data_IF_779552887024
#
_entry.id   IF_779552887024
#
_cell.length_a   1.000
_cell.length_b   1.000
_cell.length_c   1.000
_cell.angle_alpha   90.00
_cell.angle_beta   90.00
_cell.angle_gamma   90.00
#
_symmetry.space_group_name_H-M   'P 1'
#
loop_
_entity.id
_entity.type
_entity.pdbx_description
1 polymer ?
#
# COMPACT_ATOMS: atom_id res chain seq x y z
N UNK A 1 -59.18 -66.54 29.96
CA UNK A 1 -58.88 -64.66 29.82
C UNK A 1 -57.64 -64.88 29.46
N UNK A 2 -56.71 -64.57 28.42
CA UNK A 2 -55.66 -64.80 27.91
C UNK A 2 -54.97 -63.80 28.35
N UNK A 3 -53.88 -64.00 28.79
CA UNK A 3 -53.34 -62.55 29.64
C UNK A 3 -52.11 -61.80 28.00
N UNK A 4 -52.52 -60.73 27.99
CA UNK A 4 -51.51 -59.63 27.00
C UNK A 4 -50.17 -59.53 27.53
N UNK A 5 -49.37 -60.72 27.35
CA UNK A 5 -47.88 -60.30 27.61
C UNK A 5 -46.94 -60.65 26.77
N UNK A 6 -46.61 -59.58 25.86
CA UNK A 6 -45.79 -60.03 24.74
C UNK A 6 -46.08 -58.70 23.64
N UNK A 7 -45.62 -57.32 23.55
CA UNK A 7 -45.25 -56.29 22.64
C UNK A 7 -44.34 -55.40 23.40
N UNK A 8 -43.40 -55.79 24.49
CA UNK A 8 -42.75 -54.39 24.93
C UNK A 8 -41.72 -54.64 25.71
N UNK A 9 -40.49 -55.56 24.73
CA UNK A 9 -39.57 -56.16 25.49
C UNK A 9 -38.20 -56.08 24.17
N UNK A 10 -38.89 -55.46 22.98
CA UNK A 10 -37.62 -55.45 21.66
C UNK A 10 -37.59 -53.75 21.11
N UNK A 11 -37.95 -53.07 21.53
CA UNK A 11 -37.88 -51.95 20.82
C UNK A 11 -37.43 -50.59 21.53
N UNK A 12 -37.11 -50.90 22.91
CA UNK A 12 -35.85 -49.92 23.73
C UNK A 12 -34.61 -50.02 24.04
N UNK A 13 -33.90 -50.90 23.47
CA UNK A 13 -32.62 -51.30 23.31
C UNK A 13 -31.38 -51.05 22.07
N UNK A 14 -32.17 -50.28 21.12
CA UNK A 14 -31.33 -49.66 19.75
C UNK A 14 -31.26 -48.41 19.20
N UNK A 15 -32.24 -47.43 20.22
CA UNK A 15 -31.82 -45.99 20.29
C UNK A 15 -31.01 -45.73 21.33
N UNK A 16 -30.07 -46.46 21.73
CA UNK A 16 -28.66 -45.77 22.22
C UNK A 16 -28.37 -45.10 21.04
N UNK A 17 -28.49 -43.91 20.88
CA UNK A 17 -28.49 -42.58 19.70
C UNK A 17 -27.30 -42.19 20.14
N UNK A 18 -26.29 -43.16 19.07
CA UNK A 18 -24.68 -43.14 19.26
C UNK A 18 -24.68 -41.22 18.47
N UNK A 19 -24.50 -40.47 19.60
CA UNK A 19 -24.23 -39.49 19.96
C UNK A 19 -22.56 -39.18 19.40
N UNK A 20 -22.35 -40.20 18.22
CA UNK A 20 -20.94 -39.29 17.69
C UNK A 20 -20.87 -38.27 17.75
N UNK A 21 -20.08 -37.67 19.19
CA UNK A 21 -19.50 -36.27 18.79
C UNK A 21 -18.35 -36.37 18.14
N UNK A 22 -19.11 -36.13 16.75
CA UNK A 22 -18.52 -35.27 15.82
C UNK A 22 -18.08 -34.38 16.61
N UNK A 23 -16.38 -34.22 16.50
CA UNK A 23 -15.56 -32.93 17.62
C UNK A 23 -16.21 -31.93 16.07
N UNK A 24 -16.53 -30.80 16.44
CA UNK A 24 -16.38 -29.73 15.56
C UNK A 24 -15.12 -29.18 15.37
N UNK A 25 -14.71 -29.45 13.80
CA UNK A 25 -13.58 -29.20 13.11
C UNK A 25 -13.97 -27.19 12.89
N UNK A 26 -12.98 -26.74 13.50
CA UNK A 26 -13.01 -25.25 13.55
C UNK A 26 -13.39 -24.98 11.71
N UNK A 27 -14.21 -23.86 11.07
CA UNK A 27 -14.02 -23.93 9.92
C UNK A 27 -13.34 -23.10 9.75
N UNK A 28 -12.83 -22.21 8.72
CA UNK A 28 -12.05 -21.61 7.88
C UNK A 28 -12.90 -19.84 8.63
N UNK A 29 -11.83 -19.09 9.75
CA UNK A 29 -12.01 -18.18 10.25
C UNK A 29 -12.27 -16.98 9.25
N UNK A 30 -12.93 -16.04 9.32
CA UNK A 30 -13.11 -14.91 8.96
C UNK A 30 -11.97 -14.25 8.76
N UNK A 31 -11.22 -13.47 7.93
CA UNK A 31 -10.19 -12.55 7.97
C UNK A 31 -10.32 -11.44 6.29
N UNK A 32 -9.71 -10.35 6.77
CA UNK A 32 -9.61 -9.84 5.09
C UNK A 32 -8.44 -9.07 5.60
N UNK A 33 -7.27 -9.80 4.09
CA UNK A 33 -8.37 -10.54 3.04
C UNK A 33 -8.50 -11.60 3.63
N UNK A 34 -8.62 -13.30 3.44
CA UNK A 34 -9.37 -13.89 3.19
C UNK A 34 -7.71 -15.13 3.26
N UNK A 35 -7.85 -15.86 4.23
CA UNK A 35 -7.00 -16.83 4.39
C UNK A 35 -6.67 -17.49 2.94
N UNK A 36 -5.22 -17.79 1.82
CA UNK A 36 -5.44 -18.86 0.45
C UNK A 36 -5.94 -20.24 1.21
N UNK A 37 -5.18 -20.86 2.56
CA UNK A 37 -5.71 -22.19 3.30
C UNK A 37 -6.11 -21.75 4.01
N UNK A 38 -6.88 -23.05 4.73
CA UNK A 38 -7.38 -23.57 6.14
C UNK A 38 -7.57 -24.82 6.50
N UNK A 39 -6.56 -25.37 7.95
CA UNK A 39 -7.30 -27.03 8.07
C UNK A 39 -7.73 -26.71 9.54
N UNK A 40 -8.94 -26.73 9.87
CA UNK A 40 -9.70 -26.49 11.09
C UNK A 40 -8.38 -27.55 11.80
N UNK A 41 -8.61 -27.81 13.27
CA UNK A 41 -8.56 -28.76 13.81
C UNK A 41 -9.67 -28.35 15.40
N UNK A 42 -9.86 -29.35 16.49
CA UNK A 42 -10.78 -28.94 17.16
C UNK A 42 -10.25 -27.90 18.29
N UNK A 43 -11.38 -27.14 19.12
CA UNK A 43 -10.77 -26.66 20.52
C UNK A 43 -10.22 -25.21 20.23
N UNK A 44 -10.00 -24.04 21.24
CA UNK A 44 -9.11 -23.04 20.84
C UNK A 44 -8.41 -22.76 21.67
N UNK A 45 -7.48 -21.78 21.37
CA UNK A 45 -6.33 -21.05 22.17
C UNK A 45 -6.21 -20.10 22.57
N UNK A 46 -6.49 -19.81 23.84
CA UNK A 46 -6.31 -18.62 24.35
C UNK A 46 -4.64 -17.58 24.88
N UNK A 47 -4.89 -16.71 23.90
CA UNK A 47 -2.79 -15.80 24.20
C UNK A 47 -2.66 -15.68 25.59
N UNK A 48 -1.39 -16.22 25.92
CA UNK A 48 -1.19 -16.63 27.17
C UNK A 48 -0.68 -14.49 27.72
N UNK A 49 -0.65 -13.83 27.07
CA UNK A 49 0.14 -12.75 26.95
C UNK A 49 1.34 -12.67 27.03
N UNK A 50 2.42 -14.02 26.43
CA UNK A 50 3.54 -13.91 25.81
C UNK A 50 3.92 -14.04 24.56
N UNK A 51 5.08 -13.45 24.23
CA UNK A 51 5.69 -13.58 22.28
C UNK A 51 6.92 -14.13 23.01
N UNK A 52 7.30 -15.56 22.33
CA UNK A 52 8.42 -15.63 22.43
C UNK A 52 9.05 -15.84 20.75
N UNK A 53 10.08 -15.00 20.78
CA UNK A 53 10.80 -14.79 19.06
C UNK A 53 11.81 -16.06 18.92
N UNK A 54 11.81 -16.41 18.37
CA UNK A 54 12.89 -17.66 17.67
C UNK A 54 14.15 -17.19 16.99
N UNK A 55 14.19 -15.72 16.69
CA UNK A 55 15.19 -15.06 16.09
C UNK A 55 14.99 -13.91 16.53
N UNK A 56 16.66 -13.36 16.77
CA UNK A 56 16.75 -11.89 16.88
C UNK A 56 16.08 -10.53 15.88
N UNK A 57 15.97 -10.70 14.61
CA UNK A 57 15.52 -10.07 13.48
C UNK A 57 14.33 -9.93 13.62
N UNK A 58 13.30 -10.85 14.51
CA UNK A 58 11.58 -10.61 14.43
C UNK A 58 11.44 -9.87 15.80
N UNK A 59 12.45 -9.20 16.63
CA UNK A 59 12.38 -8.55 17.53
C UNK A 59 11.20 -7.42 17.28
N UNK A 60 11.67 -6.83 16.47
CA UNK A 60 10.95 -5.52 15.72
C UNK A 60 9.29 -5.52 15.65
N UNK A 61 8.83 -7.06 15.03
CA UNK A 61 8.07 -8.17 14.32
C UNK A 61 6.86 -8.16 15.79
N UNK A 62 7.57 -8.17 17.00
CA UNK A 62 7.18 -9.06 18.06
C UNK A 62 6.82 -7.68 19.07
N UNK A 63 7.63 -5.80 18.55
CA UNK A 63 7.28 -5.41 19.52
C UNK A 63 6.17 -4.43 18.99
N UNK A 64 5.96 -4.31 17.67
CA UNK A 64 5.07 -3.72 16.63
C UNK A 64 3.63 -4.88 16.93
N UNK A 65 3.40 -5.95 17.36
CA UNK A 65 2.52 -6.88 17.86
C UNK A 65 1.75 -6.63 19.17
N UNK A 66 2.69 -6.33 20.20
CA UNK A 66 2.51 -5.59 21.71
C UNK A 66 1.60 -4.39 21.66
N UNK A 67 2.62 -3.76 20.91
CA UNK A 67 2.15 -2.28 20.66
C UNK A 67 0.85 -2.17 20.13
N UNK A 68 0.42 -3.20 18.95
CA UNK A 68 -1.06 -3.30 18.56
C UNK A 68 -2.14 -4.04 19.50
N UNK A 69 -1.69 -5.00 19.71
CA UNK A 69 -2.47 -5.70 21.09
C UNK A 69 -2.74 -4.78 22.22
N UNK A 70 -1.73 -3.78 22.77
CA UNK A 70 -1.93 -2.79 23.98
C UNK A 70 -3.20 -2.10 23.21
N UNK A 71 -2.59 -1.83 21.82
CA UNK A 71 -3.66 -0.26 21.37
C UNK A 71 -5.25 -0.63 21.05
N UNK A 72 -5.22 -1.85 20.70
CA UNK A 72 -6.76 -2.95 20.06
C UNK A 72 -7.56 -3.71 21.49
N UNK A 73 -6.49 -3.81 22.62
CA UNK A 73 -7.27 -4.94 23.35
C UNK A 73 -6.89 -4.49 24.55
N UNK A 74 -6.48 -2.95 25.14
CA UNK A 74 -5.98 -2.93 26.30
C UNK A 74 -4.69 -3.88 27.29
N UNK A 75 -4.61 -4.94 26.45
CA UNK A 75 -3.98 -6.26 27.10
C UNK A 75 -2.09 -6.06 27.03
N UNK A 76 -1.27 -6.02 27.89
CA UNK A 76 0.10 -5.90 27.23
C UNK A 76 0.54 -7.28 27.38
N UNK A 77 0.98 -7.45 25.91
CA UNK A 77 1.98 -8.91 25.38
C UNK A 77 3.39 -8.83 26.07
N UNK A 78 4.08 -9.59 26.52
CA UNK A 78 5.69 -9.50 26.79
C UNK A 78 6.21 -10.18 25.87
N UNK A 79 7.08 -9.48 25.23
CA UNK A 79 8.09 -10.17 24.73
C UNK A 79 9.30 -10.97 25.33
N UNK A 80 9.42 -12.84 25.07
CA UNK A 80 9.74 -13.74 26.36
C UNK A 80 10.62 -14.24 25.33
N UNK A 81 12.57 -14.82 26.45
CA UNK A 81 13.20 -16.29 25.90
C UNK A 81 12.72 -17.18 26.42
N UNK A 82 12.96 -18.34 25.95
CA UNK A 82 13.18 -19.73 26.71
C UNK A 82 11.96 -20.56 26.12
N UNK A 83 11.52 -21.55 26.75
CA UNK A 83 10.55 -22.79 25.93
C UNK A 83 9.08 -22.36 26.26
N UNK A 84 8.44 -22.55 24.86
CA UNK A 84 7.03 -22.08 24.74
C UNK A 84 5.93 -23.38 25.58
N UNK A 85 5.56 -22.12 25.84
CA UNK A 85 4.42 -22.43 27.14
C UNK A 85 2.64 -23.12 26.44
N UNK A 86 1.85 -23.50 26.85
CA UNK A 86 0.59 -23.21 26.49
C UNK A 86 0.26 -21.98 26.42
N UNK A 87 -0.66 -21.65 25.16
CA UNK A 87 -1.22 -19.67 25.16
C UNK A 87 0.00 -18.66 24.44
N UNK A 88 1.12 -19.05 24.53
CA UNK A 88 2.29 -18.33 23.65
C UNK A 88 2.06 -18.30 22.36
N UNK A 89 2.31 -16.75 22.18
CA UNK A 89 2.62 -16.67 20.79
C UNK A 89 3.83 -16.49 20.77
N UNK A 90 4.19 -17.73 19.44
CA UNK A 90 5.59 -17.87 18.57
C UNK A 90 5.55 -17.15 17.24
N UNK A 91 7.23 -16.47 17.32
CA UNK A 91 7.25 -16.01 16.05
C UNK A 91 8.52 -16.70 15.38
N UNK A 92 8.37 -17.29 14.29
CA UNK A 92 9.90 -17.78 14.03
C UNK A 92 10.17 -17.18 11.79
N UNK A 93 11.61 -17.58 11.86
CA UNK A 93 11.82 -17.68 10.52
C UNK A 93 12.12 -19.03 10.19
N UNK A 94 11.61 -19.23 9.29
CA UNK A 94 12.23 -21.19 8.98
C UNK A 94 12.17 -20.74 7.15
N UNK A 95 13.23 -20.68 6.29
CA UNK A 95 13.24 -21.32 4.77
C UNK A 95 12.17 -22.13 4.68
N UNK A 96 11.10 -20.92 3.48
CA UNK A 96 10.40 -21.54 2.93
C UNK A 96 10.32 -21.08 1.64
N UNK A 97 10.61 -21.54 0.63
CA UNK A 97 10.45 -21.12 -0.55
C UNK A 97 8.78 -20.91 -1.09
N UNK A 98 7.86 -21.62 -0.80
CA UNK A 98 6.49 -21.28 -1.22
C UNK A 98 6.00 -20.09 -0.81
N UNK A 99 6.53 -19.62 0.51
CA UNK A 99 5.94 -18.52 1.09
C UNK A 99 6.84 -17.22 0.37
N UNK A 100 7.37 -17.12 -0.34
CA UNK A 100 8.24 -16.09 -1.24
C UNK A 100 8.27 -14.25 0.32
N UNK A 101 8.53 -13.19 -0.27
CA UNK A 101 8.15 -12.57 0.59
C UNK A 101 7.50 -11.87 1.73
N UNK A 102 6.41 -12.67 1.09
CA UNK A 102 5.45 -12.16 2.13
C UNK A 102 4.47 -13.13 2.36
N UNK A 103 4.79 -14.22 2.65
CA UNK A 103 3.38 -15.58 2.83
C UNK A 103 4.44 -16.11 4.49
N UNK A 104 3.12 -16.31 4.84
CA UNK A 104 3.26 -16.94 6.45
C UNK A 104 2.43 -18.61 6.56
N UNK A 105 2.88 -18.96 7.41
CA UNK A 105 2.33 -20.07 7.99
C UNK A 105 2.00 -19.77 9.44
N UNK A 106 0.12 -19.98 9.85
CA UNK A 106 -0.22 -19.96 11.14
C UNK A 106 -0.89 -21.34 11.39
N UNK A 107 -0.03 -21.89 12.53
CA UNK A 107 -0.56 -23.15 12.97
C UNK A 107 -1.51 -22.91 15.28
N UNK A 108 -2.42 -22.91 15.07
CA UNK A 108 -2.99 -22.87 16.49
C UNK A 108 -3.42 -24.12 16.79
N UNK A 109 -2.83 -24.51 17.92
CA UNK A 109 -2.85 -25.50 18.70
C UNK A 109 -2.98 -25.45 20.46
N UNK A 110 -1.87 -25.59 21.12
CA UNK A 110 -1.39 -25.85 22.29
C UNK A 110 -1.55 -24.38 22.06
N UNK A 111 -0.51 -23.77 21.38
CA UNK A 111 0.01 -22.58 21.29
C UNK A 111 0.11 -22.05 20.05
N UNK A 112 0.51 -20.21 19.00
CA UNK A 112 -0.01 -19.86 18.20
C UNK A 112 1.27 -19.64 17.43
N UNK A 113 1.69 -20.74 16.89
CA UNK A 113 3.05 -20.49 16.13
C UNK A 113 2.49 -19.91 14.33
N UNK A 114 3.47 -18.48 14.27
CA UNK A 114 3.37 -17.90 13.19
C UNK A 114 4.83 -18.04 12.57
N UNK A 115 5.18 -19.14 11.67
CA UNK A 115 6.45 -19.18 10.60
C UNK A 115 6.03 -18.21 9.21
N UNK A 116 7.14 -17.74 8.93
CA UNK A 116 7.56 -16.97 7.51
C UNK A 116 9.31 -17.18 6.86
N UNK A 117 9.21 -16.74 6.27
CA UNK A 117 10.88 -16.67 5.49
C UNK A 117 11.19 -15.28 5.37
N UNK A 118 10.26 -14.29 5.69
CA UNK A 118 10.87 -13.15 5.94
C UNK A 118 10.31 -12.54 6.92
N UNK A 119 10.98 -11.50 7.62
CA UNK A 119 10.17 -10.38 8.87
C UNK A 119 8.69 -9.84 8.49
N UNK A 120 8.94 -9.54 7.11
CA UNK A 120 7.45 -8.81 6.34
C UNK A 120 6.41 -10.24 6.55
N UNK A 121 6.86 -11.43 5.90
CA UNK A 121 5.81 -12.68 6.11
C UNK A 121 5.22 -12.94 7.43
N UNK A 122 6.19 -12.74 8.35
CA UNK A 122 5.96 -12.83 9.99
C UNK A 122 4.89 -11.53 10.07
N UNK A 123 5.20 -10.49 9.65
CA UNK A 123 4.60 -9.04 9.85
C UNK A 123 2.93 -8.97 9.98
N UNK A 124 2.54 -9.79 8.58
CA UNK A 124 1.60 -10.48 7.90
C UNK A 124 0.79 -11.32 8.99
N UNK A 125 1.44 -12.12 9.06
CA UNK A 125 1.13 -13.11 10.07
C UNK A 125 0.04 -13.10 11.77
N UNK A 126 1.32 -11.74 11.77
CA UNK A 126 0.57 -11.10 12.73
C UNK A 126 -0.81 -9.95 12.99
N UNK A 127 -1.11 -9.71 11.70
CA UNK A 127 -2.34 -9.03 11.30
C UNK A 127 -3.59 -9.94 11.37
N UNK A 128 -3.46 -11.07 11.13
CA UNK A 128 -4.24 -12.53 10.86
C UNK A 128 -4.63 -12.66 12.15
N UNK A 129 -3.46 -12.79 13.44
CA UNK A 129 -3.68 -12.88 14.59
C UNK A 129 -4.73 -11.91 15.59
N UNK A 130 -4.19 -10.88 15.26
CA UNK A 130 -5.23 -9.57 15.41
C UNK A 130 -6.30 -9.65 14.79
N UNK A 131 -6.77 -9.87 13.63
CA UNK A 131 -8.23 -10.40 13.39
C UNK A 131 -8.71 -11.81 13.94
N UNK A 132 -7.95 -12.30 14.41
CA UNK A 132 -8.43 -13.90 14.90
C UNK A 132 -8.88 -12.76 16.22
N UNK A 133 -8.16 -12.14 16.69
CA UNK A 133 -8.44 -12.26 18.58
C UNK A 133 -9.20 -11.21 18.86
N UNK A 134 -10.13 -10.19 17.53
CA UNK A 134 -11.45 -9.39 17.58
C UNK A 134 -12.65 -10.27 17.64
N UNK A 135 -12.64 -11.16 17.46
CA UNK A 135 -13.98 -12.06 16.77
C UNK A 135 -14.23 -12.57 18.43
N UNK A 136 -13.73 -12.99 19.34
CA UNK A 136 -13.94 -13.75 20.65
C UNK A 136 -13.54 -12.64 22.01
N UNK A 137 -14.10 -12.28 22.62
CA UNK A 137 -14.50 -11.71 24.24
C UNK A 137 -12.83 -11.74 24.73
N UNK A 138 -13.04 -12.92 24.84
CA UNK A 138 -11.65 -13.67 25.45
C UNK A 138 -10.67 -13.95 24.53
N UNK A 139 -10.70 -13.84 23.43
CA UNK A 139 -9.37 -13.48 22.51
C UNK A 139 -8.85 -14.60 22.04
N UNK A 140 -9.72 -16.29 22.04
CA UNK A 140 -9.80 -17.13 21.79
C UNK A 140 -9.48 -16.93 20.37
N UNK A 141 -8.32 -17.88 20.02
CA UNK A 141 -7.91 -18.17 18.65
C UNK A 141 -8.42 -19.55 18.54
N UNK A 142 -9.27 -20.01 17.14
CA UNK A 142 -9.82 -21.43 16.96
C UNK A 142 -8.76 -22.17 16.14
N UNK A 143 -8.25 -23.50 16.70
CA UNK A 143 -7.19 -24.42 16.50
C UNK A 143 -7.54 -24.63 15.29
N UNK A 144 -6.45 -24.57 14.49
CA UNK A 144 -6.22 -25.09 13.00
C UNK A 144 -4.94 -24.43 12.51
N UNK A 145 -4.76 -25.02 11.23
CA UNK A 145 -3.18 -24.04 10.18
C UNK A 145 -3.94 -23.46 9.22
N UNK A 146 -2.78 -22.34 9.13
CA UNK A 146 -3.03 -21.65 7.32
C UNK A 146 -1.84 -21.67 6.71
N UNK A 147 -1.62 -21.34 5.56
CA UNK A 147 -0.52 -21.13 4.99
C UNK A 147 -1.34 -19.80 4.05
N UNK A 148 -0.23 -18.47 4.01
CA UNK A 148 -1.39 -17.37 3.88
C UNK A 148 -0.10 -16.73 2.69
N UNK A 149 -0.48 -16.40 1.48
CA UNK A 149 0.41 -15.78 0.36
C UNK A 149 -0.27 -14.80 -0.81
N UNK A 150 0.18 -13.53 -0.62
CA UNK A 150 -0.60 -12.61 -1.64
C UNK A 150 -0.49 -13.12 -2.64
N UNK A 151 -1.20 -12.86 -4.19
CA UNK A 151 -1.73 -13.30 -5.25
C UNK A 151 -0.89 -12.35 -5.96
N UNK A 152 -0.53 -10.78 -5.73
CA UNK A 152 0.08 -9.67 -6.00
C UNK A 152 0.97 -9.02 -5.38
N UNK A 153 1.86 -8.52 -5.31
CA UNK A 153 2.74 -7.89 -4.67
C UNK A 153 3.22 -6.61 -4.30
N UNK A 154 1.96 -5.89 -5.28
CA UNK A 154 1.86 -4.54 -4.96
C UNK A 154 0.32 -5.06 -4.59
N UNK A 155 -0.04 -4.14 -3.65
CA UNK A 155 -1.23 -3.74 -3.08
C UNK A 155 -1.48 -2.30 -2.28
N UNK A 156 -2.08 -1.62 -2.88
CA UNK A 156 -1.90 0.01 -2.80
C UNK A 156 -3.23 0.64 -2.77
N UNK A 157 -2.72 1.83 -1.95
CA UNK A 157 -3.31 3.10 -2.28
C UNK A 157 -2.92 4.54 -2.29
N UNK A 158 -3.90 5.15 -3.17
CA UNK A 158 -3.68 6.60 -3.84
C UNK A 158 -4.24 7.70 -2.98
N UNK A 159 -3.17 8.52 -2.11
CA UNK A 159 -3.87 9.96 -2.04
C UNK A 159 -3.29 11.27 -2.06
N UNK A 160 -4.60 12.18 -2.90
CA UNK A 160 -4.35 13.27 -3.15
C UNK A 160 -3.88 14.45 -1.79
N UNK A 161 -2.96 14.49 -2.00
CA UNK A 161 -2.40 15.54 -0.28
C UNK A 161 -2.26 16.77 -1.79
N UNK A 162 -2.07 16.76 -2.99
CA UNK A 162 -1.76 18.37 -3.60
C UNK A 162 -2.93 19.13 -3.56
N UNK A 163 -4.30 18.90 -4.52
CA UNK A 163 -5.07 19.97 -3.84
C UNK A 163 -6.01 20.28 -2.55
N UNK A 164 -5.55 19.23 -1.89
CA UNK A 164 -6.35 19.13 -0.18
C UNK A 164 -5.22 18.70 0.75
N UNK A 165 -4.78 19.38 1.70
CA UNK A 165 -3.61 19.47 2.76
C UNK A 165 -4.31 18.25 3.61
N UNK A 166 -3.43 16.93 3.65
CA UNK A 166 -3.92 15.70 4.42
C UNK A 166 -3.07 16.00 5.68
N UNK A 167 -3.55 16.63 6.86
CA UNK A 167 -2.99 16.09 8.03
C UNK A 167 -1.92 15.19 8.66
N UNK A 168 -0.64 15.21 8.68
CA UNK A 168 0.81 14.05 9.14
C UNK A 168 -0.16 12.79 9.99
N UNK A 169 -0.85 12.99 11.08
CA UNK A 169 -1.22 11.86 11.84
C UNK A 169 -2.74 11.38 11.13
N UNK A 170 -3.25 11.53 10.07
CA UNK A 170 -4.17 10.94 9.31
C UNK A 170 -3.49 10.01 8.26
N UNK A 171 -2.45 10.62 7.55
CA UNK A 171 -1.50 9.63 6.79
C UNK A 171 -0.71 8.76 7.79
N UNK A 172 -0.32 8.60 8.75
CA UNK A 172 0.14 7.52 9.70
C UNK A 172 -0.94 6.69 10.20
N UNK A 173 -2.03 7.08 10.87
CA UNK A 173 -3.51 6.10 10.71
C UNK A 173 -3.60 5.16 9.69
N UNK A 174 -3.82 6.23 8.74
CA UNK A 174 -4.13 5.52 7.25
C UNK A 174 -2.73 3.94 6.71
N UNK A 175 -1.93 4.76 7.13
CA UNK A 175 -0.78 3.53 6.89
C UNK A 175 -0.58 2.64 7.91
N UNK A 176 -1.36 2.80 9.14
CA UNK A 176 -1.65 1.96 10.11
C UNK A 176 -2.59 0.24 9.37
N UNK A 177 -3.57 1.46 9.01
CA UNK A 177 -5.16 0.65 8.23
C UNK A 177 -4.63 -0.08 6.96
N UNK A 178 -4.08 0.60 6.78
CA UNK A 178 -3.60 -0.37 5.18
C UNK A 178 -2.88 -1.79 5.57
N UNK A 179 -1.89 -1.48 6.61
CA UNK A 179 -0.86 -3.09 6.58
C UNK A 179 -2.01 -3.79 7.90
N UNK A 180 -3.10 -3.24 8.21
CA UNK A 180 -4.10 -3.75 8.90
C UNK A 180 -4.86 -5.13 7.92
N UNK A 181 -5.03 -4.63 6.95
CA UNK A 181 -5.68 -5.55 5.65
C UNK A 181 -4.30 -6.10 5.20
N UNK A 182 -3.19 -5.78 5.12
CA UNK A 182 -2.13 -6.73 4.40
C UNK A 182 -1.67 -5.51 2.98
N UNK A 183 -2.72 -4.45 2.91
CA UNK A 183 -2.10 -3.34 1.93
C UNK A 183 -0.64 -3.00 1.78
N UNK A 184 0.64 -2.67 1.39
CA UNK A 184 1.58 -2.60 1.48
C UNK A 184 2.47 -1.48 0.34
N UNK A 185 1.29 -0.66 -0.11
CA UNK A 185 1.75 0.27 -0.42
C UNK A 185 0.74 1.78 -0.49
N UNK A 186 1.28 2.95 -0.15
CA UNK A 186 0.74 4.01 -0.04
C UNK A 186 1.21 4.85 -1.08
N UNK A 187 1.04 5.37 -2.45
CA UNK A 187 1.20 6.86 -2.74
C UNK A 187 0.55 7.90 -2.57
N UNK A 188 1.88 8.64 -2.34
CA UNK A 188 0.97 10.14 -2.05
C UNK A 188 1.59 11.03 -2.81
N UNK A 189 0.94 11.78 -3.18
CA UNK A 189 0.52 12.75 -4.45
C UNK A 189 0.62 14.08 -3.86
N UNK A 190 2.19 14.81 -3.85
CA UNK A 190 2.07 15.87 -3.10
C UNK A 190 2.16 17.56 -4.34
N UNK A 191 1.94 17.51 -5.36
CA UNK A 191 1.20 18.95 -5.98
C UNK A 191 0.10 18.45 -6.99
N UNK A 192 -0.27 19.20 -6.85
CA UNK A 192 -1.49 18.99 -8.19
C UNK A 192 -2.26 21.59 -7.93
N UNK A 193 -3.74 21.06 -8.57
CA UNK A 193 -3.95 21.92 -8.95
C UNK A 193 -5.48 21.48 -8.67
N UNK A 194 -6.37 22.62 -8.54
CA UNK A 194 -7.90 22.63 -8.62
C UNK A 194 -8.21 23.27 -10.43
N UNK A 195 -9.45 22.88 -10.77
CA UNK A 195 -9.59 23.34 -12.58
C UNK A 195 -10.12 24.42 -11.87
N UNK A 196 -9.26 25.36 -12.98
CA UNK A 196 -9.40 26.81 -13.60
C UNK A 196 -11.19 27.06 -13.69
N UNK A 197 -11.77 26.56 -13.69
CA UNK A 197 -13.44 27.02 -14.52
C UNK A 197 -14.31 27.10 -12.71
N UNK A 198 -13.24 26.47 -11.59
CA UNK A 198 -13.50 26.45 -10.70
C UNK A 198 -13.27 28.19 -9.48
N UNK A 199 -12.40 28.88 -10.07
CA UNK A 199 -11.89 30.19 -9.69
C UNK A 199 -12.07 30.92 -10.94
N UNK A 200 -13.14 31.31 -11.43
CA UNK A 200 -13.39 32.40 -12.57
C UNK A 200 -12.66 32.57 -13.47
N UNK A 201 -12.08 31.28 -13.88
CA UNK A 201 -11.21 30.79 -15.57
C UNK A 201 -10.38 31.47 -15.11
N UNK A 202 -9.14 31.54 -14.10
CA UNK A 202 -8.34 32.28 -13.82
C UNK A 202 -7.24 31.61 -13.20
N UNK A 203 -5.98 31.16 -13.58
CA UNK A 203 -4.67 30.98 -13.37
C UNK A 203 -4.16 31.18 -11.93
N UNK A 204 -4.09 32.64 -12.13
CA UNK A 204 -3.32 33.20 -10.76
C UNK A 204 -4.54 33.18 -9.35
N UNK A 205 -5.73 32.53 -9.50
CA UNK A 205 -6.81 32.46 -8.57
C UNK A 205 -6.93 30.72 -8.40
N UNK A 206 -6.43 29.93 -9.08
CA UNK A 206 -7.21 28.58 -9.10
C UNK A 206 -5.54 28.05 -8.12
N UNK A 207 -6.47 27.56 -6.98
CA UNK A 207 -5.70 26.79 -6.03
C UNK A 207 -4.39 25.85 -6.35
N UNK A 208 -3.32 26.44 -5.76
CA UNK A 208 -2.43 24.60 -6.62
C UNK A 208 -1.58 25.09 -4.97
N UNK A 209 -0.95 23.84 -5.07
CA UNK A 209 0.20 23.53 -3.86
C UNK A 209 1.71 22.49 -4.26
N UNK A 210 2.44 22.86 -3.41
CA UNK A 210 3.03 21.78 -3.57
C UNK A 210 3.86 21.42 -2.16
N UNK A 211 3.13 20.08 -1.44
CA UNK A 211 3.29 20.13 0.07
C UNK A 211 4.37 19.62 0.65
N UNK A 212 5.39 19.78 -0.09
CA UNK A 212 6.88 19.02 0.97
C UNK A 212 7.68 20.93 0.81
N UNK A 213 8.19 20.42 2.16
CA UNK A 213 9.37 21.58 2.45
C UNK A 213 10.62 21.92 1.34
N UNK A 214 10.26 22.43 0.16
CA UNK A 214 11.60 22.90 -0.14
C UNK A 214 12.91 24.72 0.16
N UNK A 215 13.97 24.11 0.10
CA UNK A 215 14.69 24.90 0.46
C UNK A 215 15.65 25.37 -0.91
N UNK A 216 15.37 24.13 -2.21
CA UNK A 216 16.02 24.45 -3.34
C UNK A 216 15.42 25.88 -3.58
N UNK A 217 13.92 26.00 -3.81
CA UNK A 217 13.37 26.71 -4.37
C UNK A 217 12.48 27.91 -3.27
N UNK A 218 13.09 28.64 -2.67
CA UNK A 218 12.21 29.26 -1.27
C UNK A 218 10.99 30.08 -1.34
N UNK A 219 10.08 29.60 -1.16
CA UNK A 219 8.59 30.36 -1.46
C UNK A 219 7.48 29.23 -2.30
N UNK A 220 8.43 28.13 -2.88
CA UNK A 220 7.64 27.06 -3.86
C UNK A 220 6.52 26.18 -3.01
N UNK A 221 6.97 25.81 -1.38
CA UNK A 221 6.05 25.15 -0.30
C UNK A 221 5.03 25.86 -0.16
N UNK A 222 3.89 25.24 -0.01
CA UNK A 222 2.60 25.53 0.03
C UNK A 222 2.44 26.03 1.70
N UNK A 223 1.50 27.15 1.81
CA UNK A 223 1.15 27.88 3.00
C UNK A 223 0.67 27.58 3.70
N UNK A 224 -0.74 26.99 3.44
CA UNK A 224 -2.27 26.61 3.90
C UNK A 224 -1.69 25.09 4.67
N UNK A 225 -0.92 24.24 4.32
CA UNK A 225 -0.27 23.45 5.04
C UNK A 225 0.73 22.74 3.86
N UNK A 226 1.50 21.76 4.66
CA UNK A 226 3.01 21.42 3.93
C UNK A 226 3.66 20.28 4.68
N UNK A 227 4.51 19.45 4.66
CA UNK A 227 5.15 18.38 5.35
C UNK A 227 6.71 18.97 5.32
N UNK A 228 7.40 18.85 6.40
CA UNK A 228 9.12 19.16 6.45
C UNK A 228 9.19 17.95 5.43
N UNK A 229 10.61 17.87 5.70
CA UNK A 229 11.47 17.12 5.47
C UNK A 229 11.40 16.13 6.09
N UNK A 230 11.98 16.27 7.41
CA UNK A 230 11.61 15.75 8.50
C UNK A 230 10.63 14.66 9.06
N UNK A 231 9.76 15.22 8.71
CA UNK A 231 7.90 14.49 9.00
C UNK A 231 7.92 13.70 8.08
N UNK A 232 7.97 13.87 6.78
CA UNK A 232 8.00 12.97 5.59
C UNK A 232 9.13 11.80 5.63
N UNK A 233 10.13 11.81 5.84
CA UNK A 233 11.50 10.92 6.92
C UNK A 233 10.60 9.94 7.35
N UNK A 234 10.27 10.60 8.76
CA UNK A 234 9.57 9.78 9.36
C UNK A 234 8.24 9.16 9.41
N UNK A 235 7.60 9.53 8.66
CA UNK A 235 6.04 8.78 7.97
C UNK A 235 6.72 7.60 7.32
N UNK A 236 7.69 7.70 6.16
CA UNK A 236 8.10 6.83 5.54
C UNK A 236 8.85 5.56 6.59
N UNK A 237 9.80 6.04 7.84
CA UNK A 237 9.95 5.13 8.67
C UNK A 237 8.88 4.41 9.32
N UNK A 238 8.06 5.19 9.51
CA UNK A 238 6.74 4.42 10.26
C UNK A 238 6.14 3.55 9.45
N UNK A 239 5.89 3.68 8.28
CA UNK A 239 5.63 3.49 6.88
C UNK A 239 6.23 1.66 7.00
N UNK A 240 7.71 1.87 7.02
CA UNK A 240 8.34 0.89 6.46
C UNK A 240 8.95 -0.43 7.52
N UNK A 241 8.19 0.03 8.84
CA UNK A 241 8.00 -0.90 10.38
C UNK A 241 6.53 -1.40 10.18
N UNK A 242 5.68 -1.26 9.10
CA UNK A 242 4.33 -1.71 9.08
C UNK A 242 4.39 -2.49 8.11
N UNK A 243 5.19 -2.52 7.58
CA UNK A 243 5.24 -3.23 6.14
C UNK A 243 4.88 -2.78 4.89
N UNK A 244 4.35 -1.59 4.94
CA UNK A 244 4.21 -0.18 3.64
C UNK A 244 5.04 0.45 3.49
N UNK A 245 5.51 0.55 2.26
CA UNK A 245 6.11 1.60 1.22
C UNK A 245 5.47 2.18 0.66
N UNK A 246 6.09 3.69 0.68
CA UNK A 246 5.78 5.25 0.24
C UNK A 246 6.01 5.16 -0.48
N UNK A 247 5.28 5.57 -1.69
CA UNK A 247 5.46 5.84 -3.02
C UNK A 247 5.27 7.46 -3.52
N UNK A 248 6.37 8.49 -3.53
CA UNK A 248 6.01 10.01 -3.19
C UNK A 248 6.15 10.41 -4.77
N UNK A 249 4.89 10.91 -4.69
CA UNK A 249 5.07 11.62 -6.83
C UNK A 249 5.17 13.10 -6.49
N UNK A 250 5.94 13.41 -7.30
CA UNK A 250 6.16 14.97 -8.24
C UNK A 250 5.32 14.82 -9.23
N UNK A 251 4.23 15.37 -9.80
CA UNK A 251 3.67 15.11 -10.62
C UNK A 251 4.16 16.16 -11.81
N UNK A 252 4.81 16.19 -13.33
CA UNK A 252 4.95 16.67 -13.78
C UNK A 252 4.74 15.72 -15.30
N UNK A 253 4.36 16.59 -16.71
CA UNK A 253 4.49 18.08 -16.76
C UNK A 253 2.84 18.54 -16.77
N UNK A 254 2.34 17.98 -16.82
CA UNK A 254 1.00 18.27 -16.32
C UNK A 254 0.45 18.70 -14.61
N UNK A 255 -0.48 19.37 -14.27
CA UNK A 255 -0.72 19.46 -12.81
C UNK A 255 0.49 20.31 -11.94
N UNK A 256 1.12 21.08 -12.49
CA UNK A 256 2.08 22.03 -12.36
C UNK A 256 2.21 23.25 -11.87
N UNK A 257 0.56 23.64 -11.60
CA UNK A 257 0.56 25.29 -11.08
C UNK A 257 1.58 25.45 -10.42
N UNK A 258 1.50 25.03 -9.33
CA UNK A 258 2.50 25.58 -8.37
C UNK A 258 3.87 26.01 -8.46
N UNK A 259 4.46 25.24 -9.48
CA UNK A 259 5.46 25.47 -9.90
C UNK A 259 5.55 26.40 -11.00
N UNK A 260 4.33 26.79 -12.14
CA UNK A 260 4.48 28.05 -12.89
C UNK A 260 3.84 28.76 -12.16
N UNK A 261 3.31 29.29 -10.64
CA UNK A 261 3.02 29.95 -10.16
C UNK A 261 4.21 30.66 -9.63
N UNK A 262 5.55 29.92 -8.45
CA UNK A 262 6.88 30.50 -8.45
C UNK A 262 7.79 30.98 -9.76
N UNK A 263 7.26 30.28 -10.56
CA UNK A 263 8.27 30.36 -11.68
C UNK A 263 7.52 30.35 -13.14
N UNK A 264 6.76 31.85 -13.36
CA UNK A 264 5.95 31.89 -14.75
C UNK A 264 6.44 31.73 -15.99
N UNK A 265 7.62 31.51 -16.36
CA UNK A 265 8.56 31.65 -17.49
C UNK A 265 8.47 30.16 -17.76
N UNK A 266 8.52 29.18 -17.41
CA UNK A 266 8.21 27.62 -16.98
C UNK A 266 6.86 27.21 -17.77
N UNK A 267 5.90 28.12 -17.72
CA UNK A 267 4.45 27.30 -18.02
C UNK A 267 3.99 27.70 -19.49
N UNK A 268 3.59 26.89 -19.89
CA UNK A 268 2.90 26.78 -21.38
C UNK A 268 1.52 27.63 -21.60
N UNK A 269 1.94 28.60 -21.94
CA UNK A 269 0.35 29.54 -22.58
C UNK A 269 -0.26 28.73 -23.31
N UNK A 270 0.12 28.00 -24.25
CA UNK A 270 -0.55 27.26 -25.20
C UNK A 270 -1.23 26.03 -24.82
N UNK A 271 -1.30 25.62 -23.37
CA UNK A 271 -1.86 24.40 -23.01
C UNK A 271 -2.37 25.00 -21.69
N UNK A 272 -1.91 26.01 -20.98
CA UNK A 272 -2.62 25.88 -20.03
C UNK A 272 -1.57 26.26 -19.02
N UNK A 273 -1.56 27.48 -17.92
CA UNK A 273 -0.33 27.19 -16.98
C UNK A 273 0.01 26.36 -15.88
N UNK A 274 -1.17 25.37 -16.12
CA UNK A 274 -1.01 24.29 -14.95
C UNK A 274 -0.15 22.85 -16.04
N UNK A 275 0.35 23.45 -17.23
CA UNK A 275 1.15 21.96 -17.78
C UNK A 275 2.22 23.32 -17.92
N UNK A 276 3.58 22.31 -17.75
CA UNK A 276 4.64 23.43 -18.20
C UNK A 276 5.55 23.36 -19.71
N UNK A 277 5.83 24.35 -19.93
CA UNK A 277 6.79 24.59 -21.53
C UNK A 277 8.27 23.43 -21.37
N UNK A 278 7.61 22.56 -22.30
CA UNK A 278 8.50 21.49 -22.47
C UNK A 278 9.90 21.77 -22.95
N UNK A 279 9.45 22.86 -23.96
CA UNK A 279 10.42 23.40 -25.39
C UNK A 279 11.25 24.42 -24.26
N UNK A 280 11.03 25.59 -23.51
CA UNK A 280 11.82 25.90 -22.58
C UNK A 280 12.64 25.02 -21.81
N UNK A 281 14.35 25.65 -21.81
CA UNK A 281 15.50 24.88 -21.00
C UNK A 281 14.75 25.14 -19.90
N UNK A 282 14.35 26.46 -19.30
CA UNK A 282 14.77 26.68 -17.99
C UNK A 282 13.86 25.33 -17.36
N UNK A 283 12.68 24.52 -17.41
CA UNK A 283 11.56 23.77 -17.15
C UNK A 283 12.31 22.76 -16.65
N UNK A 284 13.70 22.32 -17.45
CA UNK A 284 14.71 21.04 -16.99
C UNK A 284 15.70 21.80 -15.86
N UNK A 285 16.02 22.95 -15.83
CA UNK A 285 17.06 23.71 -14.85
C UNK A 285 16.26 23.66 -13.52
N UNK A 286 15.06 23.88 -13.12
CA UNK A 286 13.69 23.64 -12.64
C UNK A 286 13.57 22.08 -11.84
N UNK A 287 13.42 21.47 -12.77
CA UNK A 287 12.58 19.91 -12.50
C UNK A 287 14.16 19.33 -11.66
N UNK A 288 15.21 19.42 -12.96
CA UNK A 288 16.56 18.59 -12.25
C UNK A 288 16.70 18.85 -10.54
N UNK A 289 16.72 20.17 -10.79
CA UNK A 289 16.79 21.11 -8.84
C UNK A 289 16.26 20.68 -7.87
N UNK A 290 14.70 20.19 -8.51
CA UNK A 290 13.44 20.06 -7.31
C UNK A 290 13.85 18.35 -7.20
N UNK A 291 14.06 17.27 -8.22
CA UNK A 291 13.99 15.76 -8.45
C UNK A 291 15.23 16.18 -7.22
N UNK A 292 16.60 16.84 -7.65
CA UNK A 292 17.63 16.67 -6.53
C UNK A 292 17.63 16.48 -5.29
N UNK A 293 16.86 17.75 -4.89
CA UNK A 293 16.54 18.20 -3.51
C UNK A 293 16.02 16.36 -2.32
N UNK A 294 15.15 15.98 -3.48
CA UNK A 294 14.45 15.03 -2.77
C UNK A 294 15.06 13.33 -2.90
N UNK A 295 16.29 13.31 -3.69
CA UNK A 295 16.45 12.18 -4.41
C UNK A 295 18.12 12.12 -3.63
N UNK A 296 18.79 12.99 -3.84
CA UNK A 296 20.63 13.10 -3.34
C UNK A 296 20.62 12.90 -2.07
N UNK A 297 21.74 12.54 -1.66
CA UNK A 297 22.72 12.46 -0.60
C UNK A 297 22.48 10.61 -0.47
N UNK A 298 23.39 10.99 1.04
CA UNK A 298 22.98 9.70 1.75
C UNK A 298 21.75 9.01 2.65
N UNK A 299 20.78 10.43 2.72
CA UNK A 299 19.76 10.22 3.64
C UNK A 299 18.59 10.89 2.47
N UNK A 300 18.60 10.51 1.63
CA UNK A 300 17.22 11.05 0.97
C UNK A 300 15.79 11.19 1.47
N UNK A 301 15.60 12.38 1.46
CA UNK A 301 13.82 12.72 1.70
C UNK A 301 12.89 11.44 1.36
N UNK A 302 13.14 10.96 -0.22
CA UNK A 302 12.79 10.03 -0.84
C UNK A 302 13.52 8.51 -0.15
N UNK A 303 13.25 7.73 0.98
CA UNK A 303 13.84 7.00 1.25
C UNK A 303 13.15 5.88 0.21
N UNK A 304 12.23 5.70 0.11
CA UNK A 304 11.51 4.54 -0.72
C UNK A 304 13.00 3.85 -1.91
N UNK A 305 12.27 2.88 -2.35
CA UNK A 305 12.73 1.93 -3.76
C UNK A 305 12.27 3.08 -5.00
N UNK A 306 11.02 3.53 -4.74
CA UNK A 306 10.16 3.83 -6.13
C UNK A 306 9.66 5.52 -6.11
N UNK A 307 9.41 6.19 -6.87
CA UNK A 307 9.20 7.21 -6.36
C UNK A 307 8.09 7.82 -8.35
N UNK A 308 7.67 8.22 -8.34
CA UNK A 308 6.25 8.91 -9.30
C UNK A 308 6.56 9.97 -9.71
N UNK A 309 6.72 10.28 -11.17
CA UNK A 309 7.57 11.28 -11.57
C UNK A 309 6.17 12.20 -12.26
N UNK A 310 4.70 10.95 -11.85
CA UNK A 310 3.60 11.79 -12.68
C UNK A 310 3.40 11.50 -13.96
N UNK A 311 3.19 12.39 -15.13
CA UNK A 311 2.90 11.44 -16.83
C UNK A 311 1.94 11.87 -17.30
N UNK A 312 0.58 12.02 -16.33
CA UNK A 312 -0.67 12.05 -16.84
C UNK A 312 -0.94 13.69 -17.51
N UNK A 313 -2.37 13.36 -18.53
CA UNK A 313 -3.09 14.24 -18.52
C UNK A 313 -2.48 15.84 -19.63
N UNK A 314 -1.00 15.86 -20.06
CA UNK A 314 -0.45 16.08 -20.74
C UNK A 314 -0.98 16.08 -21.86
N UNK A 315 -0.82 17.42 -23.15
CA UNK A 315 -1.26 18.16 -24.42
C UNK A 315 -0.78 17.02 -25.36
N UNK A 316 -1.45 16.47 -25.98
CA UNK A 316 -1.20 15.77 -27.31
C UNK A 316 -1.52 16.34 -28.77
N UNK A 317 -2.08 17.85 -28.37
CA UNK A 317 -2.28 18.32 -29.70
C UNK A 317 -2.10 18.55 -31.32
N UNK A 318 -0.15 18.07 -30.81
CA UNK A 318 0.30 18.28 -32.31
C UNK A 318 1.45 17.39 -32.00
N UNK A 319 2.26 16.92 -32.86
CA UNK A 319 3.24 16.09 -32.86
C UNK A 319 4.29 16.01 -32.39
N UNK A 320 4.84 17.59 -32.70
CA UNK A 320 6.14 17.73 -32.14
C UNK A 320 6.02 18.12 -30.02
N UNK A 321 4.66 18.56 -29.85
CA UNK A 321 4.58 18.57 -28.66
C UNK A 321 4.70 16.71 -27.50
N UNK A 322 3.66 16.22 -28.54
CA UNK A 322 4.08 14.59 -28.07
C UNK A 322 5.13 14.25 -28.32
N UNK A 323 6.32 14.64 -29.39
CA UNK A 323 7.53 13.79 -29.03
C UNK A 323 8.27 14.42 -28.27
N UNK A 324 8.05 15.92 -27.70
CA UNK A 324 8.59 16.32 -26.83
C UNK A 324 8.01 15.66 -24.98
N UNK A 325 6.65 15.44 -25.19
CA UNK A 325 6.33 15.32 -23.84
C UNK A 325 6.83 13.62 -23.59
N UNK A 326 7.05 12.29 -24.76
CA UNK A 326 8.03 11.30 -24.86
C UNK A 326 9.05 11.65 -24.20
N UNK A 327 10.49 12.52 -24.85
CA UNK A 327 10.91 12.86 -24.57
C UNK A 327 11.45 13.08 -23.44
N UNK A 328 10.54 13.98 -22.03
CA UNK A 328 10.51 14.49 -21.15
C UNK A 328 10.31 13.24 -20.15
N UNK A 329 9.41 12.19 -20.49
CA UNK A 329 9.08 11.47 -19.62
C UNK A 329 10.60 10.25 -19.67
N UNK A 330 11.02 10.31 -20.58
CA UNK A 330 12.31 9.00 -20.71
C UNK A 330 13.55 9.73 -20.15
N UNK A 331 13.67 10.81 -20.38
CA UNK A 331 14.58 11.97 -19.46
C UNK A 331 14.64 11.80 -17.47
N UNK A 332 13.34 11.77 -17.21
CA UNK A 332 12.96 11.97 -15.68
C UNK A 332 12.43 10.54 -15.38
N UNK A 333 12.20 9.51 -16.10
CA UNK A 333 12.81 8.18 -16.03
C UNK A 333 14.16 7.63 -15.57
N UNK A 334 14.79 8.33 -16.41
CA UNK A 334 16.29 8.12 -16.60
C UNK A 334 16.80 8.73 -15.08
N UNK A 335 16.83 10.05 -14.72
CA UNK A 335 16.90 11.10 -13.75
C UNK A 335 16.64 10.15 -12.73
N UNK A 336 15.62 9.52 -11.89
CA UNK A 336 15.31 9.29 -10.98
C UNK A 336 15.69 7.70 -10.64
N UNK A 337 16.21 6.93 -11.55
CA UNK A 337 16.55 5.99 -11.94
C UNK A 337 18.54 6.35 -11.25
N UNK A 338 19.13 7.39 -12.18
CA UNK A 338 20.30 7.91 -11.72
C UNK A 338 20.65 7.78 -9.89
N UNK A 339 19.42 8.34 -9.31
CA UNK A 339 19.60 8.07 -7.64
C UNK A 339 19.14 6.62 -7.36
N UNK A 340 19.49 5.67 -8.05
CA UNK A 340 19.02 4.43 -7.43
C UNK A 340 17.68 3.90 -7.24
N UNK A 341 17.01 4.51 -8.12
CA UNK A 341 15.39 4.51 -7.27
C UNK A 341 14.69 3.52 -9.15
N UNK A 342 13.32 3.26 -8.81
CA UNK A 342 12.86 2.39 -9.77
C UNK A 342 11.74 4.04 -9.97
N UNK A 343 11.89 4.31 -11.65
CA UNK A 343 9.97 5.53 -12.13
C UNK A 343 8.96 4.46 -11.60
N UNK A 344 7.84 5.54 -11.17
CA UNK A 344 6.94 5.20 -11.71
C UNK A 344 5.83 6.38 -12.46
N UNK A 345 5.39 5.72 -13.06
CA UNK A 345 4.32 6.68 -14.42
C UNK A 345 2.84 6.32 -14.39
N UNK A 346 2.32 7.35 -14.58
CA UNK A 346 0.79 7.45 -14.62
C UNK A 346 1.03 6.97 -16.19
N UNK A 347 0.45 5.95 -16.86
CA UNK A 347 0.26 5.46 -18.08
C UNK A 347 -0.59 6.52 -19.08
N UNK A 348 0.42 6.68 -20.14
CA UNK A 348 0.08 7.95 -20.86
C UNK A 348 0.40 7.75 -22.58
N UNK A 349 1.26 6.62 -22.91
CA UNK A 349 1.58 6.66 -24.03
C UNK A 349 0.68 6.37 -25.17
N UNK A 350 -0.56 5.44 -25.18
CA UNK A 350 -1.65 5.54 -26.25
C UNK A 350 -2.26 6.87 -26.54
N UNK A 351 -2.07 7.87 -25.23
CA UNK A 351 -2.62 9.38 -25.66
C UNK A 351 -1.65 10.07 -26.54
N UNK A 352 -0.34 9.75 -26.18
CA UNK A 352 1.03 10.79 -26.51
C UNK A 352 1.51 9.96 -27.72
N UNK A 353 0.69 8.97 -28.21
CA UNK A 353 1.57 8.33 -29.52
C UNK A 353 2.41 8.59 -30.43
N UNK A 354 3.78 8.63 -30.30
CA UNK A 354 4.62 9.39 -31.14
C UNK A 354 6.30 7.91 -31.34
N UNK A 355 7.23 8.45 -32.07
CA UNK A 355 7.84 7.52 -32.52
C UNK A 355 9.61 7.61 -31.68
N UNK A 356 9.84 8.86 -30.88
CA UNK A 356 10.56 8.71 -29.68
C UNK A 356 10.37 7.52 -28.69
N UNK A 357 11.19 7.08 -27.95
CA UNK A 357 11.10 5.95 -27.42
C UNK A 357 11.53 6.38 -25.79
N UNK A 358 10.44 5.58 -25.38
CA UNK A 358 10.29 5.73 -23.76
C UNK A 358 10.95 4.38 -22.91
N UNK A 359 11.71 4.59 -21.98
CA UNK A 359 12.52 3.65 -21.46
C UNK A 359 11.32 2.90 -20.59
N UNK A 360 11.28 1.37 -21.24
CA UNK A 360 10.22 0.67 -20.15
C UNK A 360 10.90 -0.31 -19.46
N UNK A 361 12.27 -0.99 -19.40
CA UNK A 361 12.67 -1.53 -18.35
C UNK A 361 12.94 -1.12 -17.03
N UNK A 362 12.47 -1.45 -16.10
CA UNK A 362 12.66 -1.35 -14.88
C UNK A 362 11.69 -0.29 -14.54
N UNK A 363 10.49 -0.05 -15.54
CA UNK A 363 9.79 0.78 -15.56
C UNK A 363 8.24 0.32 -14.65
N UNK A 364 7.60 0.91 -13.29
CA UNK A 364 6.39 0.77 -13.00
C UNK A 364 5.30 1.80 -13.90
N UNK A 365 4.25 1.56 -14.21
CA UNK A 365 3.10 2.03 -15.16
C UNK A 365 2.11 2.00 -14.43
N UNK A 366 1.50 3.11 -14.21
CA UNK A 366 0.26 2.87 -13.47
C UNK A 366 -1.00 2.86 -14.44
N UNK A 367 -1.69 1.82 -15.00
CA UNK A 367 -2.62 1.98 -15.63
C UNK A 367 -3.79 2.24 -15.12
N UNK A 368 -4.28 3.76 -15.22
CA UNK A 368 -5.59 4.45 -14.83
C UNK A 368 -6.55 4.47 -15.73
N UNK A 369 -6.11 4.61 -16.96
CA UNK A 369 -7.22 4.70 -17.89
C UNK A 369 -6.95 3.98 -19.50
N UNK A 370 -7.58 3.43 -19.76
CA UNK A 370 -7.56 2.62 -21.07
C UNK A 370 -6.91 3.61 -22.34
N UNK A 371 -7.57 4.70 -22.28
CA UNK A 371 -7.32 5.60 -23.48
C UNK A 371 -6.30 6.18 -23.50
N UNK A 372 -5.19 6.79 -21.94
CA UNK A 372 -4.13 7.16 -22.01
C UNK A 372 -3.31 5.89 -21.83
N UNK A 373 -3.32 4.92 -21.69
CA UNK A 373 -2.47 3.92 -21.76
C UNK A 373 -3.69 2.29 -21.60
N UNK A 374 -3.42 1.62 -23.10
CA UNK A 374 -3.91 0.64 -23.37
C UNK A 374 -2.86 -0.53 -22.66
N UNK A 375 -3.35 -1.32 -21.58
CA UNK A 375 -2.33 -2.67 -21.02
C UNK A 375 -1.80 -3.55 -21.70
N UNK A 376 -2.25 -3.74 -23.04
CA UNK A 376 -1.82 -4.89 -23.69
C UNK A 376 -0.85 -4.03 -24.81
N UNK A 377 -0.74 -2.95 -25.20
CA UNK A 377 -0.09 -2.12 -25.78
C UNK A 377 1.43 -2.07 -24.85
N UNK A 378 1.08 -1.46 -23.93
CA UNK A 378 2.00 -1.38 -22.82
C UNK A 378 3.04 -2.29 -22.04
N UNK A 379 2.60 -3.60 -21.96
CA UNK A 379 2.43 -5.17 -21.49
C UNK A 379 3.62 -4.98 -22.65
N UNK A 380 3.12 -5.04 -24.05
CA UNK A 380 4.17 -5.37 -25.13
C UNK A 380 5.70 -4.81 -25.13
N UNK A 381 5.41 -3.40 -24.81
CA UNK A 381 6.48 -2.14 -24.41
C UNK A 381 7.25 -3.00 -23.68
N UNK A 382 6.99 -3.73 -22.51
CA UNK A 382 8.03 -4.04 -21.45
C UNK A 382 7.79 -3.49 -20.23
N UNK A 383 6.58 -2.90 -19.88
CA UNK A 383 6.24 -2.43 -18.59
C UNK A 383 5.91 -3.01 -17.78
N UNK A 384 6.24 -3.02 -16.33
CA UNK A 384 5.70 -3.68 -15.27
C UNK A 384 4.08 -2.74 -14.99
N UNK A 385 2.94 -3.53 -15.02
CA UNK A 385 1.69 -2.54 -14.78
C UNK A 385 1.51 -2.88 -13.56
N UNK A 386 0.98 -1.81 -12.99
CA UNK A 386 0.05 -1.39 -11.86
C UNK A 386 -1.79 -1.02 -12.73
N UNK A 387 -2.52 -2.21 -12.06
CA UNK A 387 -3.59 -1.95 -12.42
C UNK A 387 -4.54 -0.84 -11.45
N UNK A 388 -4.92 0.54 -11.47
CA UNK A 388 -5.71 1.42 -11.25
C UNK A 388 -7.06 1.96 -11.58
N UNK A 389 -7.72 1.58 -12.18
CA UNK A 389 -9.12 2.04 -13.19
C UNK A 389 -9.69 2.90 -12.47
N UNK A 390 -9.75 3.83 -13.31
CA UNK A 390 -10.33 4.44 -12.87
C UNK A 390 -11.66 4.50 -12.53
N UNK A 391 -12.47 4.27 -13.39
CA UNK A 391 -13.84 3.61 -13.09
C UNK A 391 -14.45 2.67 -12.17
N UNK A 392 -13.00 2.09 -11.95
CA UNK A 392 -13.42 0.83 -10.86
C UNK A 392 -13.22 1.10 -9.16
N UNK A 393 -11.89 1.72 -8.92
CA UNK A 393 -11.43 2.16 -7.87
C UNK A 393 -10.45 4.11 -7.23
N UNK A 394 -11.43 4.77 -8.57
CA UNK A 394 -11.55 6.23 -8.00
C UNK A 394 -12.47 6.43 -7.13
N UNK A 395 -12.16 7.49 -6.37
CA UNK A 395 -13.03 8.10 -5.39
C UNK A 395 -12.64 9.45 -5.42
N UNK A 396 -14.28 10.55 -6.10
CA UNK A 396 -13.54 12.17 -5.86
C UNK A 396 -14.81 12.20 -4.41
N UNK A 397 -14.73 12.42 -3.84
CA UNK A 397 -15.56 13.11 -2.30
C UNK A 397 -15.97 14.29 -2.69
N UNK A 398 -17.60 13.73 -2.90
CA UNK A 398 -18.56 14.94 -3.33
C UNK A 398 -18.55 15.09 -5.01
N UNK A 399 -17.77 14.83 -5.85
CA UNK A 399 -18.32 14.62 -6.92
C UNK A 399 -19.18 13.29 -7.49
N UNK A 400 -20.50 13.49 -9.05
CA UNK A 400 -21.20 12.39 -9.36
C UNK A 400 -20.57 11.46 -10.45
N UNK A 401 -19.09 11.64 -9.99
CA UNK A 401 -18.60 10.64 -10.88
C UNK A 401 -17.46 9.95 -10.07
N UNK A 402 -16.78 9.00 -10.90
CA UNK A 402 -15.97 8.29 -9.69
C UNK A 402 -17.33 7.73 -8.07
#
# INVERSE_FOLDING_TARGET
MFCLKRLLSCVVLTMAFSALLHAEINPKPFVIPELKTWTGAEGKVVPSGRIVVKSSKLQGVAQALAADYQEMFGTALTVAKGSVKPGDIVLELKKDPTLGDEGYKLHATSSILISAATEKGAFWGTRTLLQLSEQAEDRSIPCGAATDVPEYRLRGFMIDCGRKFIPLAYLQKLTKMLAYYKMNTLQIHLNDNGFRQFFGDDWDKTQAAFRLESETYPGLTAKDGSYSKKEFIDLQKLAEKNGVTIIPEIDVPAHSLAFTHYKPEIGSKDYGMDHLDLFNPETYTFLDGLFKEYLEGPNPVFRGKRVHIGTDEYSNRDTAVVEKFRAFTDRYIRLVESYGKQAVVWGALTHAKGKTPVKSENVLMHIWYNGFANPADMKEQGYQLVSIPDGYVYIVPAAGYY
#
